data_IF_053475885943
#
_entry.id   IF_053475885943
#
_cell.length_a   1.000
_cell.length_b   1.000
_cell.length_c   1.000
_cell.angle_alpha   90.00
_cell.angle_beta   90.00
_cell.angle_gamma   90.00
#
_symmetry.space_group_name_H-M   'P 1'
#
loop_
_entity.id
_entity.type
_entity.pdbx_description
1 polymer ?
#
# COMPACT_ATOMS: atom_id res chain seq x y z
N UNK A 1 17.10 12.51 -8.08
CA UNK A 1 16.57 11.83 -7.76
C UNK A 1 16.76 11.14 -6.21
N UNK A 2 16.25 11.22 -5.03
CA UNK A 2 16.72 10.18 -3.83
C UNK A 2 16.11 9.07 -4.19
N UNK A 3 16.92 7.92 -3.84
CA UNK A 3 16.38 6.74 -4.14
C UNK A 3 15.65 6.13 -2.58
N UNK A 4 14.70 5.55 -3.02
CA UNK A 4 13.75 5.56 -1.66
C UNK A 4 14.06 4.33 -0.94
N UNK A 5 15.05 3.66 -1.78
CA UNK A 5 16.16 2.30 -1.52
C UNK A 5 17.09 2.99 -0.13
N UNK A 6 17.44 4.20 -0.11
CA UNK A 6 18.42 4.94 0.88
C UNK A 6 17.76 4.91 1.97
N UNK A 7 16.48 5.26 2.12
CA UNK A 7 15.63 5.65 3.46
C UNK A 7 15.34 4.05 4.21
N UNK A 8 15.50 3.85 5.38
CA UNK A 8 14.97 3.10 6.45
C UNK A 8 13.32 3.48 6.40
N UNK A 9 12.90 1.98 6.75
CA UNK A 9 10.78 2.15 6.50
C UNK A 9 10.56 2.68 7.65
N UNK A 10 11.44 3.27 8.48
CA UNK A 10 10.45 4.61 9.56
C UNK A 10 10.33 6.25 9.07
N UNK A 11 11.33 6.30 7.75
CA UNK A 11 11.58 7.76 7.29
C UNK A 11 10.26 7.22 6.56
N UNK A 12 10.37 6.31 5.83
CA UNK A 12 9.03 6.21 4.96
C UNK A 12 7.83 6.12 5.25
N UNK A 13 7.76 5.71 6.71
CA UNK A 13 5.97 5.48 7.17
C UNK A 13 5.96 6.61 7.83
N UNK A 14 6.91 7.83 8.14
CA UNK A 14 6.81 8.86 8.43
C UNK A 14 6.49 10.07 7.29
N UNK A 15 6.97 9.70 6.53
CA UNK A 15 6.89 10.60 5.17
C UNK A 15 5.36 10.58 4.60
N UNK A 16 5.08 9.01 4.88
CA UNK A 16 3.46 8.97 3.95
C UNK A 16 2.73 9.34 4.90
N UNK A 17 2.73 9.80 6.53
CA UNK A 17 1.91 10.14 7.30
C UNK A 17 1.35 11.45 7.33
N UNK A 18 2.79 11.98 7.11
CA UNK A 18 2.75 13.35 6.76
C UNK A 18 1.47 13.87 5.80
N UNK A 19 2.00 13.26 4.45
CA UNK A 19 1.22 13.18 3.41
C UNK A 19 0.43 13.22 2.98
N UNK A 20 0.01 11.97 3.81
CA UNK A 20 -1.72 11.32 4.24
C UNK A 20 -2.68 12.36 5.07
N UNK A 21 -1.98 13.81 5.63
CA UNK A 21 -2.42 14.73 5.88
C UNK A 21 -2.52 14.52 7.89
N UNK A 22 -1.91 13.21 8.30
CA UNK A 22 -2.48 12.68 9.69
C UNK A 22 -1.12 13.39 10.57
N UNK A 23 -1.90 13.67 12.35
CA UNK A 23 -0.59 14.05 12.79
C UNK A 23 -0.12 13.31 13.37
N UNK A 24 1.07 13.34 13.44
CA UNK A 24 1.97 12.01 13.74
C UNK A 24 2.97 12.04 14.97
N UNK A 25 2.91 11.33 15.95
CA UNK A 25 3.76 11.09 16.66
C UNK A 25 5.05 10.15 16.53
N UNK A 26 6.03 10.27 16.99
CA UNK A 26 7.18 9.01 16.70
C UNK A 26 7.93 8.77 18.04
N UNK A 27 7.54 7.56 18.11
CA UNK A 27 8.08 6.81 19.60
C UNK A 27 8.95 5.79 19.49
N UNK A 28 10.16 6.14 19.51
CA UNK A 28 11.08 5.12 19.59
C UNK A 28 11.77 4.71 18.47
N UNK A 29 10.99 3.41 17.57
CA UNK A 29 11.17 2.96 16.00
C UNK A 29 9.57 2.93 15.67
N UNK A 30 8.71 3.33 16.06
CA UNK A 30 7.62 3.33 15.65
C UNK A 30 7.04 4.51 15.25
N UNK A 31 5.81 4.69 13.95
CA UNK A 31 5.16 5.99 13.74
C UNK A 31 4.08 5.69 14.17
N UNK A 32 3.55 6.44 15.03
CA UNK A 32 2.05 6.70 15.35
C UNK A 32 1.14 7.73 14.37
N UNK A 33 0.45 7.52 13.91
CA UNK A 33 -0.73 8.02 13.39
C UNK A 33 -2.36 8.29 14.32
N UNK A 34 -2.03 9.71 13.88
CA UNK A 34 -3.63 9.92 14.58
C UNK A 34 -4.76 9.57 13.74
N UNK A 35 -5.43 8.88 13.68
CA UNK A 35 -6.49 8.13 12.99
C UNK A 35 -8.04 7.45 13.94
N UNK A 36 -9.13 7.99 13.47
CA UNK A 36 -9.94 8.02 14.10
C UNK A 36 -9.99 8.37 15.75
N UNK A 37 -9.80 9.24 16.01
CA UNK A 37 -10.23 10.21 17.10
C UNK A 37 -9.25 9.39 18.30
N UNK A 38 -7.99 8.41 17.94
CA UNK A 38 -7.00 8.15 18.34
C UNK A 38 -5.65 7.91 17.79
N UNK A 39 -4.08 7.64 18.50
CA UNK A 39 -3.18 7.48 17.91
C UNK A 39 -3.03 5.97 17.63
N UNK A 40 -2.87 5.56 16.95
CA UNK A 40 -2.42 4.19 16.32
C UNK A 40 -1.05 3.87 15.79
N UNK A 41 -0.49 2.49 15.79
CA UNK A 41 0.56 2.68 15.15
C UNK A 41 0.55 2.33 13.65
N UNK A 42 1.20 2.99 12.73
CA UNK A 42 1.25 3.15 11.13
C UNK A 42 2.32 2.89 10.53
N UNK A 43 2.62 1.52 9.84
CA UNK A 43 3.58 1.17 9.23
C UNK A 43 3.24 0.51 7.94
N UNK A 44 2.95 1.38 6.97
CA UNK A 44 2.68 1.04 5.71
C UNK A 44 3.60 0.25 5.32
N UNK A 45 5.05 -0.27 5.36
CA UNK A 45 5.86 -0.48 4.58
C UNK A 45 6.31 -2.10 5.19
N UNK A 46 5.57 -2.26 6.22
CA UNK A 46 5.36 -3.24 6.86
C UNK A 46 3.90 -4.10 6.81
N UNK A 47 2.76 -3.46 7.21
CA UNK A 47 1.50 -3.73 6.98
C UNK A 47 0.87 -3.41 5.93
N UNK A 48 0.76 -4.41 5.39
CA UNK A 48 -0.46 -3.95 4.15
C UNK A 48 -2.02 -3.05 4.75
N UNK A 49 -2.28 -3.34 5.62
CA UNK A 49 -3.72 -2.99 5.70
C UNK A 49 -3.60 -1.60 5.98
N UNK A 50 -2.24 -0.93 6.21
CA UNK A 50 -1.90 0.30 6.45
C UNK A 50 -1.91 0.67 5.42
N UNK A 51 -1.39 0.25 4.91
CA UNK A 51 -1.10 0.48 2.88
C UNK A 51 -1.71 1.13 1.58
N UNK A 52 -3.03 -0.36 2.17
CA UNK A 52 -4.32 -0.38 1.40
C UNK A 52 -4.97 1.05 0.87
N UNK A 53 -5.52 1.68 2.15
CA UNK A 53 -5.93 3.13 2.10
C UNK A 53 -5.46 4.03 1.02
N UNK A 54 -4.00 4.03 0.75
CA UNK A 54 -3.61 5.32 0.12
C UNK A 54 -3.08 4.75 -1.25
N UNK A 55 -3.39 3.30 -1.50
CA UNK A 55 -3.13 2.70 -2.97
C UNK A 55 -4.47 2.80 -3.65
N UNK A 56 -5.45 2.77 -2.88
CA UNK A 56 -7.10 3.16 -3.43
C UNK A 56 -7.22 4.35 -3.59
N UNK A 57 -6.82 5.22 -2.50
CA UNK A 57 -7.46 6.31 -2.96
C UNK A 57 -6.28 7.45 -3.99
N UNK A 58 -4.87 6.55 -4.32
CA UNK A 58 -4.37 7.32 -5.41
C UNK A 58 -4.24 6.65 -6.19
N UNK A 59 -5.21 5.37 -6.43
CA UNK A 59 -4.97 4.93 -8.03
C UNK A 59 -3.90 4.52 -8.06
N UNK A 60 -3.13 3.93 -7.26
CA UNK A 60 -1.81 3.15 -7.61
C UNK A 60 -2.51 1.46 -7.63
N UNK A 61 -1.70 1.43 -9.64
CA UNK A 61 -1.61 0.25 -9.59
C UNK A 61 -0.35 -1.14 -8.61
N UNK A 62 -0.97 -2.28 -8.23
CA UNK A 62 0.05 -3.18 -7.89
C UNK A 62 0.63 -4.11 -8.72
N UNK A 63 1.98 -3.84 -9.36
CA UNK A 63 2.64 -5.05 -10.11
C UNK A 63 3.27 -5.56 -9.17
N UNK A 64 2.76 -7.23 -9.80
CA UNK A 64 3.48 -8.15 -9.16
C UNK A 64 4.56 -8.72 -10.28
N UNK A 65 6.14 -8.35 -9.78
CA UNK A 65 6.70 -8.85 -10.37
C UNK A 65 6.98 -10.47 -10.68
N UNK A 66 6.67 -10.70 -11.55
CA UNK A 66 7.13 -12.70 -11.94
C UNK A 66 5.55 -13.21 -12.73
N UNK A 67 4.47 -12.22 -12.54
CA UNK A 67 3.71 -12.93 -14.12
C UNK A 67 4.16 -12.47 -15.28
N UNK A 68 5.38 -13.00 -15.25
CA UNK A 68 5.67 -12.98 -16.67
C UNK A 68 4.75 -14.41 -17.50
N UNK A 69 3.84 -13.55 -17.88
CA UNK A 69 2.96 -14.46 -18.97
C UNK A 69 3.74 -14.46 -20.48
N UNK A 70 3.99 -15.62 -21.55
CA UNK A 70 5.19 -15.94 -22.27
C UNK A 70 5.01 -14.80 -23.56
N UNK A 71 4.34 -14.05 -23.21
CA UNK A 71 3.87 -13.18 -24.06
C UNK A 71 4.58 -11.30 -23.64
N UNK A 72 5.34 -11.43 -22.63
CA UNK A 72 5.93 -9.78 -22.40
C UNK A 72 5.44 -8.41 -22.25
N UNK A 73 4.03 -9.17 -21.38
CA UNK A 73 3.13 -8.02 -21.24
C UNK A 73 2.59 -8.02 -19.62
N UNK A 74 3.25 -7.02 -18.47
CA UNK A 74 3.20 -6.88 -17.26
C UNK A 74 1.93 -6.26 -16.95
N UNK A 75 0.94 -7.03 -17.34
CA UNK A 75 -0.72 -6.01 -17.16
C UNK A 75 -0.61 -5.82 -15.40
N UNK A 76 -0.67 -4.74 -14.64
CA UNK A 76 -0.98 -4.42 -13.51
C UNK A 76 -2.29 -5.59 -13.25
N UNK A 77 -2.54 -5.78 -12.37
CA UNK A 77 -3.84 -7.33 -11.83
C UNK A 77 -4.92 -5.76 -11.93
N UNK A 78 -4.65 -4.87 -11.79
CA UNK A 78 -6.33 -3.79 -12.19
C UNK A 78 -6.62 -3.61 -13.22
N UNK A 79 -5.91 -3.66 -14.17
CA UNK A 79 -5.98 -3.60 -15.72
C UNK A 79 -6.92 -4.52 -16.37
N UNK A 80 -6.67 -6.04 -16.01
CA UNK A 80 -7.60 -7.15 -16.39
C UNK A 80 -9.10 -7.58 -15.86
N UNK A 81 -10.11 -6.68 -15.78
CA UNK A 81 -11.46 -7.62 -15.40
C UNK A 81 -11.63 -6.95 -14.49
N UNK A 82 -12.48 -6.03 -13.55
CA UNK A 82 -13.79 -6.28 -13.05
C UNK A 82 -14.98 -6.36 -13.52
N UNK A 83 -14.68 -7.01 -14.76
CA UNK A 83 -15.94 -7.58 -15.85
C UNK A 83 -15.95 -9.53 -15.56
N UNK A 84 -15.52 -9.85 -14.53
CA UNK A 84 -15.44 -11.14 -14.38
C UNK A 84 -15.90 -11.80 -13.11
N UNK A 85 -17.06 -11.00 -12.43
CA UNK A 85 -17.66 -11.21 -11.41
C UNK A 85 -18.89 -12.30 -12.03
N UNK A 86 -18.57 -13.23 -12.45
CA UNK A 86 -19.21 -14.11 -12.86
C UNK A 86 -18.54 -15.95 -13.06
N UNK A 87 -17.80 -16.43 -12.15
CA UNK A 87 -17.80 -17.52 -11.86
C UNK A 87 -17.10 -17.36 -10.59
N UNK A 88 -17.87 -18.91 -9.69
CA UNK A 88 -17.52 -19.77 -8.31
C UNK A 88 -17.87 -18.76 -7.03
N UNK A 89 -19.17 -17.66 -7.10
CA UNK A 89 -20.55 -18.46 -6.20
C UNK A 89 -20.43 -19.96 -6.51
N UNK A 90 -20.15 -21.01 -5.46
CA UNK A 90 -20.65 -22.42 -5.54
C UNK A 90 -19.09 -23.27 -5.45
N UNK A 91 -18.41 -23.74 -4.43
CA UNK A 91 -18.08 -25.31 -3.94
C UNK A 91 -17.60 -25.41 -2.62
N UNK A 92 -18.33 -26.24 -1.56
CA UNK A 92 -18.14 -26.62 -0.93
C UNK A 92 -17.44 -25.89 0.81
#
# INVERSE_FOLDING_TARGET
>A
MNKYSDKSDFEINKAVAIASGHKVMSCEESVMAYIDSGYKPFDPCNNPADAWSIILKNRISIIIPGNEYSDGYSTPFAASGFDDVSHYILYG
#
